data_IF_345047693055
#
_entry.id   IF_345047693055
#
_cell.length_a   1.000
_cell.length_b   1.000
_cell.length_c   1.000
_cell.angle_alpha   90.00
_cell.angle_beta   90.00
_cell.angle_gamma   90.00
#
_symmetry.space_group_name_H-M   'P 1'
#
loop_
_entity.id
_entity.type
_entity.pdbx_description
1 polymer ?
#
# COMPACT_ATOMS: atom_id res chain seq x y z
N UNK A 1 -4.46 -23.69 -24.45
CA UNK A 1 -5.50 -23.56 -23.19
C UNK A 1 -6.11 -22.41 -23.09
N UNK A 2 -6.98 -22.22 -23.27
CA UNK A 2 -8.40 -20.88 -22.95
C UNK A 2 -8.32 -20.60 -21.40
N UNK A 3 -7.86 -19.52 -21.15
CA UNK A 3 -8.05 -19.20 -19.81
C UNK A 3 -9.18 -18.66 -20.21
N UNK A 4 -10.79 -18.62 -19.30
CA UNK A 4 -11.78 -17.33 -19.51
C UNK A 4 -11.19 -16.38 -19.22
N UNK A 5 -11.66 -15.32 -19.86
CA UNK A 5 -11.89 -13.71 -19.40
C UNK A 5 -11.67 -14.08 -17.89
N UNK A 6 -11.34 -13.16 -17.14
CA UNK A 6 -11.87 -12.27 -15.80
C UNK A 6 -12.99 -11.37 -16.13
N UNK A 7 -14.11 -11.83 -15.61
CA UNK A 7 -15.31 -11.22 -15.70
C UNK A 7 -15.40 -10.19 -14.52
N UNK A 8 -15.21 -8.39 -15.31
CA UNK A 8 -15.57 -7.67 -14.25
C UNK A 8 -16.64 -6.67 -14.21
N UNK A 9 -17.66 -7.91 -14.04
CA UNK A 9 -18.97 -7.26 -13.57
C UNK A 9 -19.65 -6.52 -12.55
N UNK A 10 -20.57 -5.86 -12.21
CA UNK A 10 -20.99 -4.75 -11.63
C UNK A 10 -19.91 -4.83 -10.07
N UNK A 11 -19.12 -4.42 -10.68
CA UNK A 11 -18.01 -4.45 -9.45
C UNK A 11 -18.29 -4.09 -7.77
N UNK A 12 -18.56 -4.84 -7.54
CA UNK A 12 -18.01 -5.25 -6.09
C UNK A 12 -16.36 -5.10 -5.94
N UNK A 13 -16.46 -3.99 -5.16
CA UNK A 13 -14.69 -3.89 -5.12
C UNK A 13 -14.64 -5.18 -3.49
N UNK A 14 -13.69 -5.16 -3.27
CA UNK A 14 -13.27 -5.47 -1.72
C UNK A 14 -13.53 -4.28 -1.12
N UNK A 15 -13.41 -3.33 -1.55
CA UNK A 15 -14.15 -1.22 -0.46
C UNK A 15 -14.92 -0.89 -1.01
N UNK A 16 -16.28 -1.72 -1.77
CA UNK A 16 -17.60 -1.72 -2.17
C UNK A 16 -18.44 -1.12 -0.67
N UNK A 17 -18.05 -1.70 0.43
CA UNK A 17 -19.06 -1.65 1.71
C UNK A 17 -18.10 -1.33 2.76
N UNK A 18 -16.89 -0.41 2.59
CA UNK A 18 -15.64 0.20 4.30
C UNK A 18 -15.65 1.98 4.23
N UNK A 19 -15.90 1.66 5.46
CA UNK A 19 -16.16 3.14 5.77
C UNK A 19 -14.52 3.81 6.06
N UNK A 20 -14.39 4.99 5.95
CA UNK A 20 -13.02 5.60 5.53
C UNK A 20 -13.13 5.94 6.92
N UNK A 21 -11.31 6.23 7.18
CA UNK A 21 -10.91 6.45 8.33
C UNK A 21 -9.58 7.38 7.73
N UNK A 22 -10.28 9.01 8.11
CA UNK A 22 -9.33 10.05 7.44
C UNK A 22 -8.28 10.08 7.90
N UNK A 23 -6.53 10.87 7.91
CA UNK A 23 -5.81 11.46 8.49
C UNK A 23 -5.19 13.18 8.56
N UNK A 24 -6.63 13.32 7.96
CA UNK A 24 -6.87 14.94 7.91
C UNK A 24 -5.88 15.72 6.99
N UNK A 25 -5.53 16.79 6.90
CA UNK A 25 -4.97 17.39 5.93
C UNK A 25 -3.54 18.13 6.41
N UNK A 26 -3.20 17.45 7.50
CA UNK A 26 -1.54 17.86 7.89
C UNK A 26 -0.75 16.82 8.69
N UNK A 27 0.48 16.89 9.21
CA UNK A 27 0.80 15.86 9.70
C UNK A 27 0.11 16.31 10.96
N UNK A 28 0.16 16.89 11.70
CA UNK A 28 -0.24 17.57 12.64
C UNK A 28 -1.49 17.14 13.29
N UNK A 29 -2.92 16.91 12.24
CA UNK A 29 -3.88 16.76 12.47
C UNK A 29 -3.61 15.44 12.46
N UNK A 30 -3.03 14.20 11.49
CA UNK A 30 -2.77 13.34 11.06
C UNK A 30 -2.80 12.70 12.71
N UNK A 31 -1.77 13.42 13.48
CA UNK A 31 -1.41 13.05 15.13
C UNK A 31 -2.21 12.90 16.00
N UNK A 32 -3.20 14.12 15.72
CA UNK A 32 -4.63 14.58 16.94
C UNK A 32 -5.64 13.02 16.25
N UNK A 33 -5.71 13.24 15.38
CA UNK A 33 -6.46 11.48 14.39
C UNK A 33 -6.57 10.58 14.99
N UNK A 34 -4.77 10.07 15.44
CA UNK A 34 -4.39 9.42 15.97
C UNK A 34 -3.61 8.24 14.63
N UNK A 35 -3.41 9.20 13.73
CA UNK A 35 -2.82 8.40 13.06
C UNK A 35 -1.08 7.93 12.91
N UNK A 36 -0.44 7.29 12.90
CA UNK A 36 1.26 6.86 12.83
C UNK A 36 1.47 6.94 11.57
N UNK A 37 3.11 7.49 11.42
CA UNK A 37 3.55 7.34 10.27
C UNK A 37 3.94 6.31 9.97
N UNK A 38 3.80 5.41 9.12
CA UNK A 38 3.83 3.92 8.38
C UNK A 38 5.38 4.55 7.31
N UNK A 39 6.75 4.21 7.64
CA UNK A 39 7.80 4.48 6.94
C UNK A 39 7.81 3.70 5.36
N UNK A 40 6.92 1.99 5.86
CA UNK A 40 6.95 1.09 4.67
C UNK A 40 5.98 2.03 3.20
N UNK A 41 4.59 2.48 3.93
CA UNK A 41 3.82 3.43 2.50
C UNK A 41 4.23 4.16 2.81
N UNK A 42 4.91 5.30 3.02
CA UNK A 42 5.69 6.91 3.67
C UNK A 42 4.76 7.36 3.97
N UNK A 43 3.59 7.31 4.72
CA UNK A 43 2.08 8.00 4.64
C UNK A 43 1.29 8.35 6.22
N UNK A 44 1.01 8.74 6.78
CA UNK A 44 0.52 8.88 7.87
C UNK A 44 -1.30 7.79 7.83
N UNK A 45 -0.91 6.58 8.35
CA UNK A 45 -1.95 5.46 8.36
C UNK A 45 -2.46 5.30 9.28
N UNK A 46 -4.06 5.28 9.13
CA UNK A 46 -4.88 5.15 11.07
C UNK A 46 -4.14 3.86 11.75
N UNK A 47 -3.67 4.00 12.63
CA UNK A 47 -3.08 3.11 13.85
C UNK A 47 -3.64 1.82 13.15
N UNK A 48 -5.00 1.16 13.28
CA UNK A 48 -5.34 0.35 13.15
C UNK A 48 -5.16 -0.47 11.97
N UNK A 49 -4.90 0.41 10.74
CA UNK A 49 -3.96 -0.50 9.34
C UNK A 49 -2.86 -0.14 9.81
N UNK A 50 -2.22 0.22 10.69
CA UNK A 50 -0.54 -0.29 10.64
C UNK A 50 0.08 -1.34 10.83
N UNK A 51 0.49 -2.09 9.95
CA UNK A 51 0.65 -3.07 10.02
C UNK A 51 2.78 -3.24 10.87
N UNK A 52 2.92 -3.61 11.41
CA UNK A 52 3.77 -3.70 12.61
C UNK A 52 5.02 -4.73 11.52
N UNK A 53 4.22 -5.42 11.00
CA UNK A 53 5.17 -6.94 10.66
C UNK A 53 5.94 -6.79 9.69
N UNK A 54 5.16 -5.81 8.16
CA UNK A 54 5.70 -5.59 7.37
C UNK A 54 6.90 -4.21 7.54
N UNK A 55 6.35 -3.74 8.56
CA UNK A 55 7.26 -2.38 8.62
C UNK A 55 8.45 -2.70 9.22
N UNK A 56 8.52 -3.54 10.19
CA UNK A 56 9.74 -4.03 10.82
C UNK A 56 10.51 -4.98 9.54
N UNK A 57 10.04 -5.75 8.70
CA UNK A 57 10.97 -6.00 7.76
C UNK A 57 11.34 -5.30 7.01
N UNK A 58 10.88 -4.15 6.67
CA UNK A 58 11.61 -3.22 5.65
C UNK A 58 12.60 -2.43 6.80
N UNK A 59 12.42 -1.98 7.98
CA UNK A 59 13.42 -1.69 8.73
C UNK A 59 14.78 -2.24 8.73
N UNK A 60 14.31 -3.84 8.92
CA UNK A 60 15.65 -4.18 8.69
C UNK A 60 17.07 -4.47 7.57
N UNK A 61 16.07 -4.31 6.67
CA UNK A 61 16.93 -4.09 5.34
C UNK A 61 16.37 -2.93 4.30
N UNK A 62 16.06 -1.41 4.62
CA UNK A 62 15.67 -0.59 4.13
C UNK A 62 16.29 -0.51 2.62
N UNK A 63 15.87 -1.45 1.96
CA UNK A 63 16.29 -1.23 0.21
C UNK A 63 14.86 -0.75 -0.31
N UNK A 64 15.07 -0.36 -1.51
CA UNK A 64 14.08 -0.24 -2.76
C UNK A 64 13.07 -1.22 -2.94
N UNK A 65 14.06 -2.04 -3.22
CA UNK A 65 13.51 -3.98 -3.59
C UNK A 65 12.36 -4.46 -2.73
N UNK A 66 13.20 -3.97 -1.36
CA UNK A 66 12.39 -4.53 -0.29
C UNK A 66 11.40 -3.89 0.33
N UNK A 67 11.00 -2.36 0.45
CA UNK A 67 10.06 -2.04 0.37
C UNK A 67 8.72 -2.54 -0.72
N UNK A 68 9.04 -3.11 -2.24
CA UNK A 68 8.07 -3.56 -2.98
C UNK A 68 7.86 -5.02 -2.68
N UNK A 69 8.70 -5.88 -2.03
CA UNK A 69 8.35 -6.65 -1.95
C UNK A 69 7.55 -7.22 -0.50
N UNK A 70 7.58 -6.03 0.67
CA UNK A 70 7.04 -5.87 1.85
C UNK A 70 5.72 -5.51 1.72
N UNK A 71 5.46 -4.77 0.49
CA UNK A 71 4.37 -3.87 0.24
C UNK A 71 3.22 -5.24 -0.46
N UNK A 72 3.92 -6.21 -1.42
CA UNK A 72 3.52 -7.09 -1.46
C UNK A 72 3.02 -8.33 -0.99
N UNK A 73 3.96 -8.66 0.23
CA UNK A 73 3.21 -9.19 1.43
C UNK A 73 2.08 -9.17 1.86
N UNK A 74 1.86 -7.64 2.44
CA UNK A 74 0.95 -6.66 3.36
C UNK A 74 -0.51 -7.32 2.48
N UNK A 75 -0.15 -6.80 0.99
CA UNK A 75 -1.51 -6.94 0.19
C UNK A 75 -2.17 -8.36 0.05
N UNK A 76 -1.07 -9.35 0.06
CA UNK A 76 -1.34 -10.76 0.35
C UNK A 76 -2.08 -11.21 1.94
N UNK A 77 -1.51 -10.70 2.46
CA UNK A 77 -1.71 -11.14 3.30
C UNK A 77 -3.28 -10.76 4.38
N UNK A 78 -3.33 -9.20 3.39
CA UNK A 78 -4.68 -8.23 3.92
C UNK A 78 -5.89 -8.76 3.08
N UNK A 79 -5.86 -9.66 1.93
CA UNK A 79 -6.83 -10.12 1.37
C UNK A 79 -6.91 -12.01 1.52
N UNK A 80 -5.68 -12.28 2.00
CA UNK A 80 -5.80 -14.32 1.95
C UNK A 80 -6.68 -14.32 3.59
N UNK A 81 -5.95 -13.13 4.01
CA UNK A 81 -6.55 -13.63 5.78
C UNK A 81 -7.30 -12.69 6.12
N UNK A 82 -8.04 -12.09 5.42
CA UNK A 82 -9.73 -11.36 5.76
C UNK A 82 -9.31 -10.06 6.53
N UNK A 83 -8.28 -9.48 6.72
CA UNK A 83 -8.07 -8.25 7.38
C UNK A 83 -9.52 -6.93 7.19
N UNK A 84 -9.74 -6.96 8.80
CA UNK A 84 -10.42 -5.91 8.92
C UNK A 84 -10.76 -4.12 7.61
N UNK A 85 -9.25 -3.53 8.80
CA UNK A 85 -8.31 -2.67 8.14
C UNK A 85 -7.08 -3.13 7.12
N UNK A 86 -7.49 -2.01 6.01
CA UNK A 86 -6.36 -1.67 5.07
C UNK A 86 -6.15 -0.30 4.60
N UNK A 87 -5.30 0.08 4.94
CA UNK A 87 -4.60 1.42 4.17
C UNK A 87 -4.81 1.55 3.04
N UNK A 88 -4.78 2.80 2.45
CA UNK A 88 -5.15 3.44 1.23
C UNK A 88 -4.15 3.01 0.11
N UNK A 89 -2.98 2.62 0.42
CA UNK A 89 -1.82 2.24 -0.21
C UNK A 89 -1.84 0.87 -0.98
N UNK A 90 -1.46 0.57 -0.10
CA UNK A 90 -1.83 -0.75 0.16
C UNK A 90 -3.07 -1.75 -0.62
N UNK A 91 -4.49 -0.83 -0.47
CA UNK A 91 -5.52 -0.94 -1.41
C UNK A 91 -5.40 -0.38 -2.48
N UNK A 92 -4.81 -0.01 -3.08
CA UNK A 92 -4.76 1.10 -4.24
C UNK A 92 -4.10 0.12 -5.23
N UNK A 93 -4.80 0.24 -6.47
CA UNK A 93 -4.67 -1.02 -8.20
C UNK A 93 -3.38 -0.17 -8.64
N UNK A 94 -2.91 1.58 -8.70
CA UNK A 94 -1.88 1.68 -9.08
C UNK A 94 -0.60 1.88 -8.21
N UNK A 95 -0.53 1.91 -6.78
CA UNK A 95 0.46 1.65 -6.06
C UNK A 95 1.45 -0.06 -6.63
N UNK A 96 -0.10 -0.66 -6.83
CA UNK A 96 -0.05 -2.72 -7.31
C UNK A 96 0.74 -2.72 -8.48
N UNK A 97 0.38 -1.43 -9.83
CA UNK A 97 1.17 -1.50 -11.07
C UNK A 97 2.65 -0.85 -10.88
N UNK A 98 2.34 0.44 -9.53
CA UNK A 98 3.85 1.09 -10.10
C UNK A 98 5.04 0.21 -9.20
N UNK A 99 4.59 -0.38 -8.16
CA UNK A 99 5.92 -1.78 -7.22
C UNK A 99 6.17 -2.94 -8.76
N UNK A 100 4.93 -2.98 -9.33
CA UNK A 100 5.31 -4.48 -10.97
C UNK A 100 6.29 -4.06 -11.43
N UNK A 101 6.50 -2.43 -12.21
CA UNK A 101 6.85 -1.97 -13.04
C UNK A 101 8.38 -1.48 -12.66
N UNK A 102 8.32 -1.31 -11.43
CA UNK A 102 9.50 -0.49 -11.01
C UNK A 102 10.45 -2.05 -10.54
N UNK A 103 10.29 -3.44 -9.81
CA UNK A 103 10.46 -4.49 -10.16
C UNK A 103 10.87 -5.16 -11.44
N UNK A 104 10.02 -4.68 -12.77
CA UNK A 104 10.61 -5.34 -13.74
C UNK A 104 12.15 -4.49 -14.63
N UNK A 105 11.89 -3.31 -13.71
CA UNK A 105 12.86 -2.46 -14.07
C UNK A 105 14.07 -2.36 -13.39
N UNK A 106 13.99 -2.98 -12.12
CA UNK A 106 15.02 -3.56 -11.59
C UNK A 106 15.87 -4.23 -12.16
N UNK A 107 15.54 -5.76 -12.64
CA UNK A 107 15.52 -7.07 -13.16
C UNK A 107 16.02 -6.66 -14.61
N UNK A 108 15.45 -5.64 -15.26
CA UNK A 108 16.31 -5.28 -16.27
C UNK A 108 17.29 -4.75 -16.51
N UNK A 109 18.71 -5.06 -16.07
CA UNK A 109 19.93 -4.12 -16.34
C UNK A 109 20.31 -3.67 -17.35
N UNK A 110 19.73 -4.49 -18.47
CA UNK A 110 20.38 -4.19 -20.25
C UNK A 110 19.40 -2.77 -20.66
N UNK A 111 17.89 -2.38 -20.10
CA UNK A 111 17.10 -1.39 -20.57
C UNK A 111 17.42 0.01 -20.11
N UNK A 112 17.93 0.36 -18.61
CA UNK A 112 18.42 1.60 -18.49
C UNK A 112 19.63 1.74 -18.24
N UNK A 113 20.05 2.59 -18.97
CA UNK A 113 20.73 3.50 -19.02
C UNK A 113 22.06 3.52 -18.47
N UNK A 114 23.09 2.79 -17.94
CA UNK A 114 24.38 3.03 -17.13
C UNK A 114 24.19 3.19 -15.21
N UNK A 115 22.58 2.90 -15.00
CA UNK A 115 22.31 3.40 -13.47
C UNK A 115 21.70 2.58 -12.92
N UNK A 116 22.23 2.58 -11.41
CA UNK A 116 21.99 0.97 -11.25
C UNK A 116 20.99 1.48 -9.95
N UNK A 117 19.37 1.17 -10.13
CA UNK A 117 18.57 1.44 -9.58
C UNK A 117 18.73 1.06 -8.02
N UNK A 118 19.13 -0.26 -8.24
CA UNK A 118 19.40 -1.12 -6.46
C UNK A 118 20.05 0.02 -5.03
N UNK A 119 20.48 0.57 -5.54
CA UNK A 119 21.56 1.58 -4.64
C UNK A 119 20.96 2.76 -4.56
N UNK A 120 19.98 3.38 -5.45
CA UNK A 120 19.35 4.94 -5.57
C UNK A 120 18.22 4.65 -4.64
N UNK A 121 18.22 5.66 -3.09
CA UNK A 121 16.95 5.62 -2.30
C UNK A 121 15.91 6.03 -3.23
N UNK A 122 14.56 6.09 -3.71
CA UNK A 122 13.28 6.09 -3.68
C UNK A 122 13.05 7.53 -3.22
N UNK A 123 12.91 8.59 -4.24
CA UNK A 123 12.78 10.27 -3.49
C UNK A 123 11.19 9.84 -3.23
N UNK A 124 10.36 10.48 -1.88
CA UNK A 124 9.28 9.89 -1.49
C UNK A 124 8.58 11.69 -0.71
N UNK A 125 7.20 11.55 -1.12
CA UNK A 125 7.01 12.49 -0.74
C UNK A 125 5.88 11.95 1.12
N UNK A 126 5.86 12.79 1.80
CA UNK A 126 5.07 12.09 2.80
C UNK A 126 3.75 12.51 2.80
N UNK A 127 3.02 11.45 2.48
CA UNK A 127 1.48 11.91 2.61
C UNK A 127 0.68 11.39 3.43
N UNK A 128 -0.69 10.99 3.08
CA UNK A 128 -1.98 11.21 4.18
C UNK A 128 -2.84 9.87 3.93
N UNK A 129 -2.71 8.73 3.98
CA UNK A 129 -3.31 7.85 2.87
C UNK A 129 -4.81 7.46 3.99
N UNK A 130 -4.71 7.61 5.15
CA UNK A 130 -6.11 6.97 5.89
C UNK A 130 -6.51 5.17 5.80
N UNK A 131 -7.30 4.96 6.26
CA UNK A 131 -7.63 3.53 6.44
C UNK A 131 -9.21 2.90 6.36
N UNK A 132 -9.10 2.16 5.46
CA UNK A 132 -10.41 1.51 5.30
C UNK A 132 -10.93 0.21 6.33
N UNK A 133 -12.19 0.35 6.85
CA UNK A 133 -12.55 -0.70 7.92
C UNK A 133 -13.80 -1.10 6.80
N UNK A 134 -13.14 -2.46 6.93
CA UNK A 134 -14.27 -2.99 6.10
C UNK A 134 -15.73 -3.90 6.99
N UNK A 135 -15.90 -4.00 8.22
CA UNK A 135 -16.57 -4.10 9.24
C UNK A 135 -17.90 -2.88 9.03
N UNK A 136 -17.74 -1.84 8.84
CA UNK A 136 -18.50 -1.01 9.00
C UNK A 136 -19.59 -0.41 7.91
N UNK A 137 -20.49 -0.04 7.54
CA UNK A 137 -21.38 0.20 6.08
C UNK A 137 -21.04 1.29 6.20
N UNK A 138 -20.67 1.67 4.43
CA UNK A 138 -20.80 3.00 4.22
C UNK A 138 -21.98 4.21 5.12
N UNK A 139 -21.19 4.98 6.07
CA UNK A 139 -22.16 5.80 6.55
C UNK A 139 -22.24 6.70 5.11
N UNK A 140 -24.00 7.16 4.92
CA UNK A 140 -24.32 7.69 4.07
C UNK A 140 -24.34 9.11 4.59
N UNK A 141 -23.47 10.33 3.73
CA UNK A 141 -23.46 11.35 3.86
C UNK A 141 -24.68 12.12 2.76
#
# INVERSE_FOLDING_TARGET
>A
MSVAPYDMGDKHTIFSNTCFIDCGKSTEEARSKGCVYDILANHYVHKSCYDDISTQSYMNEARPFVHCDEMWKRQYRAFTQNWRYIDAITADEEHTYHCANYLVAMADWTVIAGRDWRQEANTVEVGLAGCHDRALPRTSN
#
